data_IF_359488935889
#
_entry.id   IF_359488935889
#
_cell.length_a   1.000
_cell.length_b   1.000
_cell.length_c   1.000
_cell.angle_alpha   90.00
_cell.angle_beta   90.00
_cell.angle_gamma   90.00
#
_symmetry.space_group_name_H-M   'P 1'
#
loop_
_entity.id
_entity.type
_entity.pdbx_description
1 polymer ?
#
# COMPACT_ATOMS: atom_id res chain seq x y z
N UNK A 1 15.70 -17.03 19.78
CA UNK A 1 15.77 -16.50 18.67
C UNK A 1 16.19 -15.14 18.81
N UNK A 2 16.82 -14.51 17.82
CA UNK A 2 16.61 -12.95 18.13
C UNK A 2 15.83 -12.34 17.37
N UNK A 3 14.75 -11.74 18.19
CA UNK A 3 13.42 -10.65 17.92
C UNK A 3 14.19 -9.92 16.55
N UNK A 4 15.55 -9.36 16.51
CA UNK A 4 16.10 -8.37 15.73
C UNK A 4 16.21 -8.67 14.56
N UNK A 5 15.81 -9.77 13.66
CA UNK A 5 16.42 -10.59 12.40
C UNK A 5 14.80 -10.65 11.89
N UNK A 6 13.55 -10.21 12.46
CA UNK A 6 12.35 -10.67 11.89
C UNK A 6 11.98 -8.87 10.87
N UNK A 7 11.75 -8.80 9.23
CA UNK A 7 11.10 -7.64 8.51
C UNK A 7 10.01 -7.52 9.10
N UNK A 8 9.55 -6.01 8.91
CA UNK A 8 7.97 -5.18 9.69
C UNK A 8 7.32 -6.44 8.91
N UNK A 9 7.17 -7.44 7.75
CA UNK A 9 6.29 -8.06 6.92
C UNK A 9 5.98 -9.12 8.10
N UNK A 10 7.25 -9.66 8.33
CA UNK A 10 7.33 -11.12 8.89
C UNK A 10 6.65 -11.00 10.64
N UNK A 11 7.30 -9.79 11.14
CA UNK A 11 6.81 -9.83 12.64
C UNK A 11 5.16 -9.53 12.73
N UNK A 12 4.72 -8.64 11.56
CA UNK A 12 2.79 -8.61 11.87
C UNK A 12 2.16 -9.72 11.61
N UNK A 13 3.05 -10.88 10.40
CA UNK A 13 2.84 -12.09 9.96
C UNK A 13 1.76 -13.31 11.18
N UNK A 14 3.29 -12.48 11.80
CA UNK A 14 3.76 -13.84 13.31
C UNK A 14 2.84 -13.42 14.43
N UNK A 15 2.38 -12.30 14.24
CA UNK A 15 1.52 -11.22 15.20
C UNK A 15 0.37 -11.88 15.26
N UNK A 16 -0.11 -11.18 13.60
CA UNK A 16 -1.73 -11.54 13.87
C UNK A 16 -1.75 -13.18 13.27
N UNK A 17 -0.92 -14.25 12.94
CA UNK A 17 -1.26 -15.49 12.98
C UNK A 17 -1.50 -16.02 14.68
N UNK A 18 -0.61 -15.69 15.51
CA UNK A 18 -0.61 -15.57 16.63
C UNK A 18 -1.92 -15.27 17.45
N UNK A 19 -2.25 -13.96 17.22
CA UNK A 19 -3.48 -13.99 18.22
C UNK A 19 -4.67 -14.23 17.50
N UNK A 20 -4.68 -14.56 16.03
CA UNK A 20 -5.60 -15.66 15.30
C UNK A 20 -5.68 -16.96 16.44
N UNK A 21 -4.67 -17.66 16.93
CA UNK A 21 -4.77 -18.60 17.46
C UNK A 21 -5.11 -18.77 19.16
N UNK A 22 -4.53 -17.84 19.59
CA UNK A 22 -5.16 -17.31 20.88
C UNK A 22 -6.86 -16.47 20.79
N UNK A 23 -7.09 -15.94 20.02
CA UNK A 23 -8.79 -15.88 20.18
C UNK A 23 -9.81 -17.40 19.63
N UNK A 24 -8.93 -18.05 19.33
CA UNK A 24 -9.39 -19.65 19.15
C UNK A 24 -9.06 -20.05 20.08
N UNK A 25 -9.16 -19.82 20.70
CA UNK A 25 -8.41 -20.72 22.73
C UNK A 25 -7.78 -21.34 22.52
N UNK A 26 -6.45 -21.40 21.88
CA UNK A 26 -5.14 -21.94 21.97
C UNK A 26 -4.79 -21.66 22.95
N UNK A 27 -4.00 -22.91 23.53
CA UNK A 27 -3.47 -22.93 24.94
C UNK A 27 -2.09 -21.34 24.86
N UNK A 28 -1.94 -20.77 25.94
CA UNK A 28 -0.56 -20.33 26.29
C UNK A 28 0.90 -20.80 26.21
N UNK A 29 1.71 -20.19 25.67
CA UNK A 29 2.69 -20.87 26.16
C UNK A 29 4.02 -19.98 27.24
N UNK A 30 3.52 -19.43 27.79
CA UNK A 30 4.40 -18.26 28.68
C UNK A 30 2.99 -18.27 29.81
N UNK A 31 3.80 -18.28 31.05
CA UNK A 31 2.75 -18.51 32.41
C UNK A 31 2.62 -16.59 32.51
N UNK A 32 1.29 -16.27 32.67
CA UNK A 32 0.89 -14.83 32.68
C UNK A 32 0.11 -15.05 34.22
N UNK A 33 0.70 -13.88 34.85
CA UNK A 33 -0.98 -13.90 36.02
C UNK A 33 -1.89 -13.39 35.57
N UNK A 34 -3.20 -13.64 36.75
CA UNK A 34 -4.32 -13.59 36.20
C UNK A 34 -4.39 -11.88 36.22
N UNK A 35 -3.86 -11.13 37.13
CA UNK A 35 -3.68 -9.64 37.40
C UNK A 35 -3.43 -8.93 36.25
N UNK A 36 -2.33 -9.63 35.36
CA UNK A 36 -1.60 -8.95 34.19
C UNK A 36 -1.96 -8.84 32.74
N UNK A 37 -3.30 -10.63 32.98
CA UNK A 37 -4.03 -10.38 31.77
C UNK A 37 -5.23 -9.93 31.65
N UNK A 38 -5.70 -9.27 32.98
CA UNK A 38 -6.99 -8.58 33.50
C UNK A 38 -6.46 -6.74 32.90
N UNK A 39 -5.55 -6.36 33.18
CA UNK A 39 -4.58 -5.04 32.89
C UNK A 39 -4.47 -4.84 31.55
N UNK A 40 -4.37 -5.93 30.52
CA UNK A 40 -4.42 -6.06 29.17
C UNK A 40 -6.16 -6.35 28.55
N UNK A 41 -6.72 -6.37 29.26
CA UNK A 41 -8.19 -6.86 28.72
C UNK A 41 -7.92 -8.14 27.89
N UNK A 42 -7.81 -9.47 28.21
CA UNK A 42 -7.22 -10.29 27.43
C UNK A 42 -7.28 -9.72 26.07
N UNK A 43 -6.44 -8.87 25.74
CA UNK A 43 -6.21 -8.82 24.11
C UNK A 43 -5.38 -9.25 23.58
N UNK A 44 -5.86 -10.46 22.76
CA UNK A 44 -4.81 -11.48 21.80
C UNK A 44 -3.88 -10.92 21.43
N UNK A 45 -3.72 -9.78 20.55
CA UNK A 45 -2.36 -9.24 20.28
C UNK A 45 -1.39 -8.99 21.30
N UNK A 46 -1.88 -7.83 22.10
CA UNK A 46 -1.13 -8.05 23.28
C UNK A 46 -0.53 -9.16 23.58
N UNK A 47 -1.35 -10.19 23.73
CA UNK A 47 -0.83 -11.55 24.45
C UNK A 47 0.47 -12.23 23.19
N UNK A 48 0.05 -12.07 22.03
CA UNK A 48 0.57 -12.76 21.04
C UNK A 48 2.18 -11.50 21.36
N UNK A 49 2.22 -10.37 21.69
CA UNK A 49 3.41 -9.77 21.49
C UNK A 49 4.43 -9.94 22.64
N UNK A 50 3.77 -10.03 23.89
CA UNK A 50 4.30 -10.98 24.52
C UNK A 50 5.09 -11.85 24.68
N UNK A 51 4.09 -13.60 24.10
CA UNK A 51 5.00 -14.19 23.83
C UNK A 51 6.12 -14.44 22.96
N UNK A 52 5.81 -12.98 21.75
CA UNK A 52 6.85 -13.06 20.52
C UNK A 52 8.16 -12.97 21.04
N UNK A 53 7.89 -11.37 21.88
CA UNK A 53 9.53 -11.03 22.99
C UNK A 53 9.92 -11.89 23.88
N UNK A 54 9.06 -12.92 24.12
CA UNK A 54 9.51 -13.67 24.97
C UNK A 54 10.10 -14.81 24.13
N UNK A 55 10.47 -15.05 22.73
CA UNK A 55 10.97 -15.92 22.01
C UNK A 55 10.69 -17.79 22.38
N UNK A 56 9.43 -17.12 23.02
CA UNK A 56 9.01 -18.61 23.57
C UNK A 56 7.92 -19.63 21.66
N UNK A 57 7.76 -19.00 20.68
CA UNK A 57 6.61 -19.30 19.69
C UNK A 57 7.59 -19.89 18.76
N UNK A 58 7.27 -21.53 18.80
CA UNK A 58 7.59 -22.45 17.97
C UNK A 58 7.94 -22.41 16.44
N UNK A 59 8.24 -20.99 16.20
CA UNK A 59 8.02 -20.69 14.51
C UNK A 59 9.34 -20.93 14.05
N UNK A 60 9.19 -21.02 12.51
CA UNK A 60 10.42 -21.45 11.42
C UNK A 60 9.60 -19.93 10.18
N UNK A 61 10.22 -19.20 10.00
CA UNK A 61 9.85 -18.25 8.03
C UNK A 61 10.99 -18.89 6.74
N UNK A 62 9.70 -19.26 5.90
CA UNK A 62 10.87 -20.03 4.89
C UNK A 62 10.63 -18.43 4.07
N UNK A 63 11.92 -18.00 3.92
CA UNK A 63 12.08 -16.77 2.55
C UNK A 63 12.72 -17.50 1.27
N UNK A 64 11.76 -17.77 0.49
CA UNK A 64 12.16 -18.18 -1.23
C UNK A 64 12.58 -17.05 -1.97
N UNK A 65 13.98 -17.44 -2.52
CA UNK A 65 14.36 -16.59 -3.22
C UNK A 65 13.80 -16.52 -4.48
N UNK A 66 13.26 -15.32 -5.03
CA UNK A 66 13.21 -15.81 -6.93
C UNK A 66 13.62 -16.55 -7.52
N UNK A 67 12.92 -17.59 -7.86
CA UNK A 67 13.12 -18.63 -9.22
C UNK A 67 13.23 -18.17 -10.93
N UNK A 68 14.35 -18.37 -11.02
CA UNK A 68 14.24 -17.90 -12.61
C UNK A 68 12.72 -18.84 -13.07
N UNK A 69 11.84 -18.36 -13.54
CA UNK A 69 10.73 -19.54 -14.45
C UNK A 69 10.93 -19.74 -16.10
N UNK A 70 11.81 -20.55 -16.89
CA UNK A 70 11.58 -20.81 -17.49
C UNK A 70 10.91 -21.18 -19.10
N UNK A 71 9.84 -19.94 -18.22
CA UNK A 71 8.50 -19.91 -19.32
C UNK A 71 8.73 -19.08 -20.13
N UNK A 72 8.59 -19.40 -21.89
CA UNK A 72 8.44 -18.17 -22.77
C UNK A 72 7.12 -17.09 -22.10
N UNK A 73 7.83 -16.01 -21.60
CA UNK A 73 6.99 -15.04 -21.72
C UNK A 73 6.06 -14.56 -23.00
N UNK A 74 4.87 -15.03 -22.71
CA UNK A 74 4.02 -14.72 -23.71
C UNK A 74 3.56 -13.18 -23.71
N UNK A 75 4.74 -12.51 -24.71
CA UNK A 75 4.26 -11.16 -25.14
C UNK A 75 2.65 -11.12 -25.39
N UNK A 76 2.08 -9.84 -25.02
CA UNK A 76 0.87 -9.68 -24.90
C UNK A 76 0.86 -9.22 -26.18
N UNK A 77 0.27 -9.97 -27.24
CA UNK A 77 0.02 -9.03 -28.41
C UNK A 77 -1.13 -8.14 -28.70
N UNK A 78 0.19 -6.89 -28.46
CA UNK A 78 -0.33 -5.86 -29.19
C UNK A 78 -1.19 -6.05 -30.35
N UNK A 79 -2.77 -5.76 -30.23
CA UNK A 79 -3.28 -5.60 -31.83
C UNK A 79 -2.27 -4.75 -32.45
N UNK A 80 -1.91 -5.03 -33.84
CA UNK A 80 -1.65 -3.63 -34.23
C UNK A 80 -2.78 -2.87 -35.01
N UNK A 81 -3.32 -1.88 -34.17
CA UNK A 81 -4.51 -0.83 -34.65
C UNK A 81 -3.73 -0.10 -36.18
N UNK A 82 -4.29 -0.43 -36.93
CA UNK A 82 -3.78 0.32 -38.55
C UNK A 82 -3.91 1.84 -38.08
N UNK A 83 -3.64 2.45 -38.05
CA UNK A 83 -3.28 4.17 -37.77
C UNK A 83 -4.75 4.69 -38.10
N UNK A 84 -5.43 4.55 -39.03
CA UNK A 84 -6.97 4.60 -39.03
C UNK A 84 -8.03 4.43 -37.67
N UNK A 85 -7.39 3.68 -37.15
CA UNK A 85 -8.40 2.95 -35.75
C UNK A 85 -8.05 3.57 -35.05
N UNK A 86 -6.74 4.07 -35.12
CA UNK A 86 -5.98 4.82 -33.89
C UNK A 86 -7.05 6.33 -33.74
N UNK A 87 -6.74 6.81 -34.45
CA UNK A 87 -7.77 8.39 -35.14
C UNK A 87 -8.69 8.07 -34.82
N UNK A 88 -9.91 7.01 -35.60
CA UNK A 88 -11.43 7.00 -35.14
C UNK A 88 -11.26 7.11 -34.06
N UNK A 89 -10.57 6.40 -33.26
CA UNK A 89 -10.75 6.01 -31.78
C UNK A 89 -10.36 7.05 -30.60
N UNK A 90 -9.52 8.07 -31.28
CA UNK A 90 -8.83 9.07 -30.52
C UNK A 90 -9.89 10.47 -31.08
N UNK A 91 -10.38 10.83 -31.98
CA UNK A 91 -12.15 10.42 -32.46
C UNK A 91 -13.41 10.83 -31.55
N UNK A 92 -13.22 10.01 -31.32
CA UNK A 92 -14.39 9.53 -30.24
C UNK A 92 -14.37 9.65 -29.10
N UNK A 93 -13.25 9.31 -28.61
CA UNK A 93 -12.92 10.09 -27.29
C UNK A 93 -13.08 11.27 -27.05
N UNK A 94 -12.72 12.29 -28.33
CA UNK A 94 -12.53 13.85 -27.93
C UNK A 94 -14.05 14.28 -27.97
N UNK A 95 -14.62 13.53 -28.51
CA UNK A 95 -16.34 13.67 -29.12
C UNK A 95 -16.94 13.53 -27.30
N UNK A 96 -16.57 12.36 -26.86
CA UNK A 96 -17.33 11.52 -25.89
C UNK A 96 -16.43 12.98 -23.99
N UNK A 97 -15.26 13.30 -24.69
CA UNK A 97 -14.61 14.10 -23.45
C UNK A 97 -15.58 15.70 -23.93
N UNK A 98 -15.72 16.05 -25.00
CA UNK A 98 -16.31 17.42 -25.47
C UNK A 98 -17.79 17.07 -24.65
N UNK A 99 -18.36 15.96 -25.08
CA UNK A 99 -19.80 15.88 -24.85
C UNK A 99 -20.05 15.90 -23.04
N UNK A 100 -19.03 15.17 -22.29
CA UNK A 100 -19.34 14.63 -20.97
C UNK A 100 -18.84 16.30 -20.26
N UNK A 101 -18.71 17.08 -20.89
CA UNK A 101 -18.84 18.66 -20.63
C UNK A 101 -17.92 19.09 -18.68
N UNK A 102 -17.58 17.93 -18.56
CA UNK A 102 -16.55 18.13 -16.90
C UNK A 102 -15.27 19.05 -17.01
N UNK A 103 -14.75 19.20 -18.23
CA UNK A 103 -13.63 20.40 -18.37
C UNK A 103 -13.78 21.23 -18.60
N UNK A 104 -14.95 21.99 -18.97
CA UNK A 104 -15.08 23.45 -19.17
C UNK A 104 -15.62 24.03 -17.96
N UNK A 105 -16.04 22.78 -16.96
CA UNK A 105 -16.97 23.37 -15.87
C UNK A 105 -15.84 24.06 -15.05
N UNK A 106 -14.81 23.18 -14.97
CA UNK A 106 -13.62 23.78 -13.81
C UNK A 106 -12.74 24.94 -13.89
N UNK A 107 -12.71 25.34 -14.95
CA UNK A 107 -11.97 26.73 -15.33
C UNK A 107 -13.09 27.92 -14.84
N UNK A 108 -13.27 28.14 -14.15
CA UNK A 108 -14.12 29.26 -13.57
C UNK A 108 -12.94 30.77 -14.15
N UNK A 109 -12.89 31.63 -14.96
CA UNK A 109 -12.45 33.26 -14.95
C UNK A 109 -11.71 33.97 -14.19
N UNK A 110 -13.03 33.65 -12.58
CA UNK A 110 -12.82 34.17 -11.55
C UNK A 110 -11.42 33.51 -10.88
N UNK A 111 -11.13 32.44 -10.93
CA UNK A 111 -10.39 31.66 -10.38
C UNK A 111 -8.53 32.05 -10.87
N UNK A 112 -8.14 32.77 -11.45
CA UNK A 112 -6.96 33.44 -11.51
C UNK A 112 -6.59 34.63 -10.45
N UNK A 113 -6.10 34.52 -9.70
CA UNK A 113 -5.67 35.81 -9.34
C UNK A 113 -4.23 36.38 -9.31
N UNK A 114 -4.41 37.29 -9.85
CA UNK A 114 -3.24 37.87 -10.25
C UNK A 114 -2.15 38.73 -9.23
N UNK A 115 -1.33 37.48 -8.86
CA UNK A 115 0.01 38.50 -7.70
C UNK A 115 0.58 39.89 -8.84
N UNK A 116 0.23 40.98 -8.19
CA UNK A 116 0.91 42.04 -8.37
C UNK A 116 2.38 42.01 -7.44
N UNK A 117 3.59 42.22 -7.95
CA UNK A 117 4.74 42.61 -7.55
C UNK A 117 5.44 43.59 -8.34
N UNK A 118 5.35 44.79 -8.36
CA UNK A 118 6.10 45.82 -9.02
C UNK A 118 7.66 45.77 -8.23
N UNK A 119 8.54 46.56 -8.92
CA UNK A 119 9.30 47.91 -8.85
C UNK A 119 10.37 48.10 -10.24
N UNK A 120 10.98 49.57 -10.14
CA UNK A 120 11.18 50.40 -11.39
C UNK A 120 12.60 50.35 -11.57
N UNK A 121 12.95 50.05 -12.60
CA UNK A 121 14.08 51.03 -13.45
C UNK A 121 15.53 50.66 -12.85
N UNK A 122 16.61 50.88 -13.60
CA UNK A 122 16.97 52.21 -14.25
C UNK A 122 17.34 51.38 -16.12
N UNK A 123 17.04 52.43 -16.77
CA UNK A 123 17.82 52.16 -17.88
C UNK A 123 19.13 53.13 -18.33
N UNK A 124 20.33 52.26 -18.90
CA UNK A 124 21.18 53.02 -19.69
C UNK A 124 21.24 52.59 -21.18
N UNK A 125 21.79 54.50 -21.48
CA UNK A 125 22.33 55.30 -22.81
C UNK A 125 21.24 55.30 -23.72
#
# INVERSE_FOLDING_TARGET
MDLQNFTKYERARILGARALQIAMNAPLLIKIEKEDLEKISFDALKIAEIELNSGVLPISIHKPMPKKKESQLKRIKLVPMSDKKKEEKEDDLEKEIIEGGEIMKLAQPDDEEEEENGEEGPEEE
#
